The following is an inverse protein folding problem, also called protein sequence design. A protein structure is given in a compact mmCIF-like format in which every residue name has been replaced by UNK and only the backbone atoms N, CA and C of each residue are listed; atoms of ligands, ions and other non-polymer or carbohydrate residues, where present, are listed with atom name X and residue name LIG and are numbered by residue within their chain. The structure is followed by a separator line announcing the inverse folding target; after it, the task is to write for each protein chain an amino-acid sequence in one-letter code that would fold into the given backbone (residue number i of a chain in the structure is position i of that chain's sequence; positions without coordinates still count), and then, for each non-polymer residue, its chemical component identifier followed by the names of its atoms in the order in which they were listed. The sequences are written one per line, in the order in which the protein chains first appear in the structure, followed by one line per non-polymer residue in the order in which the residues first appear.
data_IF_327589506781
#
_entry.id   IF_327589506781
#
_cell.length_a   1.000
_cell.length_b   1.000
_cell.length_c   1.000
_cell.angle_alpha   90.00
_cell.angle_beta   90.00
_cell.angle_gamma   90.00
#
_symmetry.space_group_name_H-M   'P 1'
#
loop_
_entity.id
_entity.type
_entity.pdbx_description
1 polymer ?
#
# COMPACT_ATOMS: atom_id res chain seq x y z
N UNK A 1 -13.94 -4.18 18.98
CA UNK A 1 -12.99 -4.30 18.28
C UNK A 1 -12.27 -5.58 18.80
N UNK A 2 -12.22 -6.40 18.12
CA UNK A 2 -11.75 -7.86 18.13
C UNK A 2 -10.23 -7.95 18.78
N UNK A 3 -9.79 -9.62 19.49
CA UNK A 3 -8.45 -9.70 19.87
C UNK A 3 -7.39 -9.34 18.82
N UNK A 4 -7.46 -10.35 17.64
CA UNK A 4 -6.78 -10.73 16.61
C UNK A 4 -6.33 -8.97 15.75
N UNK A 5 -7.48 -8.11 15.73
CA UNK A 5 -7.23 -6.69 15.52
C UNK A 5 -6.36 -5.91 16.39
N UNK A 6 -6.88 -6.05 17.11
CA UNK A 6 -5.70 -5.47 18.96
C UNK A 6 -4.60 -5.75 18.93
N UNK A 7 -4.28 -7.36 18.99
CA UNK A 7 -2.70 -7.61 18.75
C UNK A 7 -1.72 -7.52 17.88
N UNK A 8 -2.66 -7.15 16.42
CA UNK A 8 -2.06 -6.53 15.38
C UNK A 8 -1.80 -4.81 15.63
N UNK A 9 -2.44 -4.30 15.65
CA UNK A 9 -2.53 -2.71 16.21
C UNK A 9 -1.50 -2.54 17.13
N UNK A 10 -1.19 -3.44 18.26
CA UNK A 10 0.03 -3.59 19.21
C UNK A 10 1.39 -3.86 18.32
N UNK A 11 1.52 -5.03 17.82
CA UNK A 11 2.81 -5.60 17.14
C UNK A 11 3.46 -4.58 15.98
N UNK A 12 2.41 -4.08 15.18
CA UNK A 12 2.62 -2.93 14.12
C UNK A 12 2.26 -1.61 14.40
N UNK A 13 3.11 -0.81 15.67
CA UNK A 13 2.84 0.53 15.51
C UNK A 13 2.30 1.33 14.10
N UNK A 14 3.55 1.04 13.68
CA UNK A 14 3.74 2.44 12.68
C UNK A 14 2.28 1.96 11.20
N UNK A 15 2.39 0.82 11.35
CA UNK A 15 1.30 0.27 10.43
C UNK A 15 -0.14 0.76 10.98
N UNK A 16 -0.05 0.68 12.31
CA UNK A 16 -1.23 1.30 13.13
C UNK A 16 -1.61 2.69 12.73
N UNK A 17 -0.69 3.38 12.52
CA UNK A 17 -0.98 4.89 12.45
C UNK A 17 -1.10 5.32 11.24
N UNK A 18 -1.23 4.25 10.23
CA UNK A 18 -1.40 4.65 8.69
C UNK A 18 -2.51 4.13 8.77
N UNK A 19 -3.53 3.59 9.02
CA UNK A 19 -4.62 2.87 9.11
C UNK A 19 -5.76 4.06 9.75
N UNK A 20 -6.81 4.04 7.87
CA UNK A 20 -7.30 5.63 7.81
C UNK A 20 -7.68 5.39 6.29
N UNK A 21 -8.36 6.69 5.78
CA UNK A 21 -8.91 7.13 4.39
C UNK A 21 -7.56 8.67 4.52
N UNK A 22 -6.68 8.16 3.20
CA UNK A 22 -5.66 9.29 2.25
C UNK A 22 -6.47 9.68 1.36
N UNK A 23 -6.39 11.20 1.44
CA UNK A 23 -6.93 11.19 0.06
C UNK A 23 -6.08 12.29 -0.66
N UNK A 24 -5.49 12.42 -1.76
CA UNK A 24 -4.57 13.48 -2.63
C UNK A 24 -4.42 13.21 -3.78
N UNK A 25 -2.82 13.38 -4.32
CA UNK A 25 -3.02 13.43 -5.86
C UNK A 25 -1.40 12.39 -5.79
N UNK A 26 -1.94 11.22 -7.00
CA UNK A 26 -0.64 10.59 -7.40
C UNK A 26 -0.47 11.43 -8.71
N UNK A 27 1.41 11.54 -8.93
CA UNK A 27 2.38 12.03 -9.80
C UNK A 27 2.93 10.79 -9.45
N UNK A 28 3.44 10.59 -11.28
CA UNK A 28 4.58 10.06 -11.79
C UNK A 28 5.20 10.87 -12.37
N UNK A 29 6.04 11.17 -12.37
CA UNK A 29 7.48 11.73 -13.63
C UNK A 29 8.59 10.59 -13.78
N UNK A 30 8.82 11.29 -15.30
CA UNK A 30 10.25 10.51 -15.75
C UNK A 30 11.45 11.12 -15.23
N UNK A 31 11.95 10.07 -14.67
CA UNK A 31 13.15 10.29 -13.40
C UNK A 31 14.62 11.43 -14.15
N UNK A 32 14.40 10.97 -15.26
CA UNK A 32 15.90 11.47 -16.40
C UNK A 32 15.31 12.86 -16.96
N UNK A 33 14.06 13.14 -16.72
CA UNK A 33 13.78 14.41 -17.44
C UNK A 33 12.95 15.45 -16.65
N UNK A 34 12.30 14.75 -15.32
CA UNK A 34 11.39 15.18 -14.93
C UNK A 34 9.94 15.49 -15.27
N UNK A 35 9.57 14.96 -16.68
CA UNK A 35 8.95 15.60 -17.19
C UNK A 35 7.29 14.61 -16.23
N UNK A 36 6.15 15.08 -16.03
CA UNK A 36 5.14 14.24 -15.52
C UNK A 36 4.26 13.53 -16.65
N UNK A 37 4.31 12.25 -16.08
CA UNK A 37 3.81 11.62 -17.13
C UNK A 37 2.16 10.84 -16.87
N UNK A 38 2.50 10.87 -15.71
CA UNK A 38 0.92 10.88 -15.15
C UNK A 38 0.44 11.63 -13.63
N UNK A 39 -0.52 12.34 -13.58
CA UNK A 39 -1.31 13.06 -12.83
C UNK A 39 -2.99 12.89 -12.20
N UNK A 40 -3.16 12.27 -11.25
CA UNK A 40 -4.55 12.30 -10.86
C UNK A 40 -4.73 12.20 -9.43
N UNK A 41 -6.27 12.57 -8.74
CA UNK A 41 -6.63 12.44 -7.43
C UNK A 41 -6.65 10.91 -7.27
N UNK A 42 -6.38 10.63 -5.98
CA UNK A 42 -6.43 9.50 -5.11
C UNK A 42 -6.77 9.41 -3.90
N UNK A 43 -7.80 7.96 -3.67
CA UNK A 43 -8.20 7.83 -2.34
C UNK A 43 -7.46 6.46 -1.77
N UNK A 44 -6.87 6.30 -1.24
CA UNK A 44 -6.52 4.99 -0.64
C UNK A 44 -7.20 4.74 1.10
N UNK A 45 -7.93 3.92 1.14
CA UNK A 45 -8.47 3.23 2.30
C UNK A 45 -7.60 2.23 3.06
N UNK A 46 -6.91 2.40 4.11
CA UNK A 46 -6.20 1.03 4.46
C UNK A 46 -7.09 0.63 5.88
N UNK A 47 -6.91 -0.81 5.83
CA UNK A 47 -7.29 -1.31 7.38
C UNK A 47 -7.06 -2.85 8.36
N UNK A 48 -6.92 -3.29 9.21
CA UNK A 48 -6.90 -3.97 9.84
C UNK A 48 -8.13 -4.42 10.07
N UNK A 49 -8.62 -5.60 9.70
CA UNK A 49 -9.86 -6.09 9.58
C UNK A 49 -9.81 -7.36 11.45
N UNK A 50 -11.05 -7.68 11.35
CA UNK A 50 -11.60 -8.23 12.47
C UNK A 50 -10.62 -9.85 12.71
N UNK A 51 -10.26 -10.60 11.71
CA UNK A 51 -9.59 -11.36 12.18
C UNK A 51 -8.24 -10.98 11.91
N UNK A 52 -7.58 -9.80 11.65
CA UNK A 52 -6.15 -9.64 11.85
C UNK A 52 -5.60 -9.38 10.87
N UNK A 53 -6.00 -9.57 9.56
CA UNK A 53 -5.64 -9.31 7.84
C UNK A 53 -5.83 -8.02 7.82
N UNK A 54 -4.80 -7.49 6.90
CA UNK A 54 -4.73 -6.21 6.22
C UNK A 54 -5.55 -6.18 4.66
N UNK A 55 -6.08 -4.94 4.53
CA UNK A 55 -6.96 -4.98 3.98
C UNK A 55 -6.62 -3.16 3.23
N UNK A 56 -6.59 -3.02 2.07
CA UNK A 56 -6.38 -2.09 1.38
C UNK A 56 -6.91 -1.76 -0.14
N UNK A 57 -7.35 -0.79 -0.34
CA UNK A 57 -8.29 -0.50 -1.19
C UNK A 57 -7.57 1.64 -1.98
N UNK A 58 -7.50 1.32 -3.21
CA UNK A 58 -6.89 2.63 -3.75
C UNK A 58 -8.35 2.81 -5.39
N UNK A 59 -8.19 4.42 -4.68
CA UNK A 59 -9.75 4.71 -6.08
C UNK A 59 -8.55 5.88 -6.43
N UNK A 60 -8.33 5.95 -8.10
CA UNK A 60 -7.67 6.96 -8.49
C UNK A 60 -8.93 7.37 -9.90
N UNK A 61 -8.34 8.38 -9.69
CA UNK A 61 -9.56 9.86 -10.97
C UNK A 61 -8.84 10.76 -11.04
N UNK A 62 -9.03 10.32 -12.49
CA UNK A 62 -8.23 11.39 -13.73
C UNK A 62 -9.59 12.32 -14.27
N UNK A 63 -8.98 13.37 -14.73
CA UNK A 63 -9.90 14.71 -15.18
C UNK A 63 -10.63 14.44 -16.59
N UNK A 64 -10.03 13.37 -17.11
CA UNK A 64 -10.89 12.73 -18.48
C UNK A 64 -12.43 12.14 -18.02
N UNK A 65 -12.88 12.05 -16.44
CA UNK A 65 -14.00 10.56 -16.13
C UNK A 65 -13.50 9.50 -16.15
N UNK A 66 -11.80 9.13 -16.30
CA UNK A 66 -11.67 7.68 -16.12
C UNK A 66 -11.49 7.51 -14.47
N UNK A 67 -12.20 6.18 -13.87
CA UNK A 67 -11.63 5.87 -12.83
C UNK A 67 -10.94 4.38 -12.42
N UNK A 68 -10.22 4.24 -11.15
CA UNK A 68 -10.02 3.14 -11.27
C UNK A 68 -9.90 2.36 -10.09
N UNK A 69 -10.19 1.17 -9.74
CA UNK A 69 -9.96 0.92 -8.21
C UNK A 69 -9.44 -0.71 -8.26
N UNK A 70 -8.53 -0.53 -6.77
CA UNK A 70 -7.13 -1.75 -7.15
C UNK A 70 -7.36 -2.40 -5.54
N UNK A 71 -7.45 -3.65 -5.18
CA UNK A 71 -7.33 -3.92 -3.75
C UNK A 71 -6.38 -5.07 -3.54
N UNK A 72 -5.69 -4.36 -2.35
CA UNK A 72 -4.56 -5.19 -1.71
C UNK A 72 -4.46 -5.64 -0.46
N UNK A 73 -5.25 -7.19 -0.82
CA UNK A 73 -5.52 -7.93 0.51
C UNK A 73 -4.06 -8.47 0.86
N UNK A 74 -4.04 -8.60 2.47
CA UNK A 74 -2.21 -8.90 2.82
C UNK A 74 -2.80 -9.71 4.10
N UNK A 75 -1.64 -10.31 4.68
CA UNK A 75 -1.50 -10.42 5.84
C UNK A 75 -0.17 -10.57 6.72
N UNK A 76 -0.42 -10.49 7.80
CA UNK A 76 0.61 -10.58 8.84
C UNK A 76 1.69 -11.30 8.82
N UNK A 77 2.67 -11.82 8.27
CA UNK A 77 3.42 -12.73 8.66
C UNK A 77 4.65 -12.43 9.10
N UNK A 78 5.20 -13.42 10.01
CA UNK A 78 7.01 -13.23 10.48
C UNK A 78 7.43 -11.95 10.51
N UNK A 79 6.54 -11.07 10.96
CA UNK A 79 7.27 -9.90 10.89
C UNK A 79 7.27 -8.33 9.97
N UNK A 80 6.27 -8.65 9.09
CA UNK A 80 5.96 -8.39 8.02
C UNK A 80 4.40 -8.25 7.47
N UNK A 81 4.21 -7.36 6.33
CA UNK A 81 3.26 -7.14 6.03
C UNK A 81 3.36 -7.54 4.33
N UNK A 82 2.58 -9.21 3.97
CA UNK A 82 2.75 -10.02 3.32
C UNK A 82 1.72 -9.88 1.88
N UNK A 83 1.83 -9.54 0.81
CA UNK A 83 1.24 -9.09 -0.39
C UNK A 83 1.10 -10.09 -1.22
N UNK A 84 0.30 -11.23 -1.72
CA UNK A 84 0.38 -11.99 -2.54
C UNK A 84 -0.85 -12.03 -3.17
N UNK A 85 -1.06 -11.73 -4.50
CA UNK A 85 -2.19 -11.37 -5.47
C UNK A 85 -1.74 -12.10 -6.70
N UNK A 86 -2.96 -11.60 -7.98
CA UNK A 86 -2.62 -11.93 -9.32
C UNK A 86 -1.57 -11.49 -9.92
N UNK A 87 -1.10 -10.29 -9.71
CA UNK A 87 -0.08 -9.17 -10.24
C UNK A 87 0.80 -9.44 -9.38
N UNK A 88 1.17 -8.78 -8.20
CA UNK A 88 1.96 -8.55 -7.95
C UNK A 88 2.18 -9.78 -6.03
N UNK A 89 3.94 -9.44 -5.78
CA UNK A 89 3.96 -10.30 -4.32
C UNK A 89 4.56 -9.18 -3.89
N UNK A 90 4.47 -9.28 -2.63
CA UNK A 90 5.58 -8.06 -1.58
C UNK A 90 5.59 -7.94 -0.21
N UNK A 91 6.57 -7.20 0.23
CA UNK A 91 6.24 -8.10 1.86
C UNK A 91 6.60 -6.00 2.09
N UNK A 92 6.38 -5.76 3.59
CA UNK A 92 6.29 -4.56 3.30
C UNK A 92 6.71 -4.73 5.38
N UNK A 93 7.43 -3.63 5.74
CA UNK A 93 8.08 -3.74 7.03
C UNK A 93 7.72 -1.90 7.75
N UNK A 94 8.24 -2.19 8.84
CA UNK A 94 8.40 -1.01 9.90
C UNK A 94 9.41 -1.25 10.01
N UNK A 95 10.94 0.12 9.14
CA UNK A 95 11.76 -0.32 9.26
C UNK A 95 12.43 0.47 10.16
N UNK A 96 11.81 1.23 11.11
CA UNK A 96 12.24 2.48 12.06
C UNK A 96 10.99 2.90 13.03
N UNK A 97 10.97 3.71 13.84
CA UNK A 97 9.72 4.11 14.27
C UNK A 97 8.74 4.94 13.80
N UNK A 98 8.65 5.64 12.44
CA UNK A 98 8.32 6.19 11.73
C UNK A 98 7.78 5.58 10.39
N UNK A 99 9.21 4.82 9.90
CA UNK A 99 8.91 4.22 8.11
C UNK A 99 8.39 3.25 8.19
N UNK A 100 7.57 2.86 7.40
CA UNK A 100 7.57 1.54 6.11
C UNK A 100 8.18 1.68 5.14
N UNK A 101 9.06 0.74 4.79
CA UNK A 101 9.25 0.31 3.51
C UNK A 101 8.63 -1.14 2.80
N UNK A 102 8.23 -0.42 1.78
CA UNK A 102 7.67 -1.75 1.01
C UNK A 102 8.56 -2.07 -0.34
N UNK A 103 8.31 -2.87 -0.86
CA UNK A 103 8.92 -4.02 -2.34
C UNK A 103 7.73 -4.89 -2.73
N UNK A 104 7.75 -4.81 -3.72
CA UNK A 104 7.18 -5.89 -4.79
C UNK A 104 7.79 -6.17 -6.40
N UNK A 105 7.22 -7.39 -6.49
CA UNK A 105 7.87 -8.06 -7.95
C UNK A 105 6.52 -8.04 -8.57
N UNK A 106 6.39 -7.24 -9.62
CA UNK A 106 4.96 -7.71 -10.59
C UNK A 106 5.53 -8.99 -11.24
N UNK A 107 4.59 -10.09 -11.22
CA UNK A 107 4.13 -11.39 -11.50
C UNK A 107 4.36 -11.55 -13.33
N UNK A 108 4.18 -10.48 -13.76
CA UNK A 108 4.15 -10.66 -15.27
C UNK A 108 5.26 -9.66 -15.98
N UNK A 109 6.21 -9.09 -15.09
CA UNK A 109 7.10 -8.21 -15.73
C UNK A 109 8.49 -8.59 -14.21
N UNK A 110 8.89 -10.01 -14.47
CA UNK A 110 9.55 -10.15 -13.55
C UNK A 110 10.97 -9.41 -13.33
N UNK A 111 11.56 -8.56 -14.32
CA UNK A 111 13.15 -7.62 -14.34
C UNK A 111 12.48 -6.18 -13.41
N UNK A 112 10.92 -6.00 -13.29
CA UNK A 112 10.08 -4.87 -13.23
C UNK A 112 10.07 -4.84 -11.61
N UNK A 113 10.63 -4.28 -10.77
CA UNK A 113 10.50 -3.93 -8.91
C UNK A 113 9.81 -2.66 -8.74
N UNK A 114 9.11 -2.84 -7.60
CA UNK A 114 8.45 -1.28 -7.50
C UNK A 114 9.23 -1.59 -5.87
N UNK A 115 9.84 0.03 -5.19
CA UNK A 115 9.79 0.06 -3.43
C UNK A 115 9.09 1.62 -3.39
N UNK A 116 8.56 1.76 -2.30
CA UNK A 116 8.01 2.41 -1.31
C UNK A 116 8.26 3.18 -0.20
N UNK A 117 8.37 3.70 -0.05
CA UNK A 117 8.55 4.52 1.26
C UNK A 117 7.09 5.16 1.61
N UNK A 118 6.88 5.10 3.35
CA UNK A 118 5.66 5.91 3.62
C UNK A 118 6.12 6.52 5.16
N UNK A 119 5.91 7.37 5.63
CA UNK A 119 6.53 8.09 6.46
C UNK A 119 5.71 9.44 6.98
#
# INVERSE_FOLDING_TARGET
MTAAKEAKLKEFPVFARHMGVWEGTYTRFDTRTGKILDHHRSRLTCKILEDGTYWQQNEYFWDDGRTEVKQFPAEFREGALCFDNERLRGEAYEVDANTIFLFWQNKNEPDTRYSEIIT
#
